data_IF_635734792291
#
_entry.id   IF_635734792291
#
_cell.length_a   1.000
_cell.length_b   1.000
_cell.length_c   1.000
_cell.angle_alpha   90.00
_cell.angle_beta   90.00
_cell.angle_gamma   90.00
#
_symmetry.space_group_name_H-M   'P 1'
#
loop_
_entity.id
_entity.type
_entity.pdbx_description
1 polymer ?
#
# COMPACT_ATOMS: atom_id res chain seq x y z
N UNK A 1 12.63 56.33 11.17
CA UNK A 1 13.35 55.48 10.73
C UNK A 1 12.25 54.08 11.23
N UNK A 2 11.28 54.21 11.11
CA UNK A 2 10.62 52.82 11.67
C UNK A 2 10.71 51.44 10.25
N UNK A 3 11.19 50.43 10.64
CA UNK A 3 11.09 49.56 9.70
C UNK A 3 10.86 48.44 10.05
N UNK A 4 9.66 48.13 9.79
CA UNK A 4 8.31 47.31 10.17
C UNK A 4 8.32 45.54 9.33
N UNK A 5 9.22 44.69 9.56
CA UNK A 5 9.31 43.77 8.84
C UNK A 5 8.68 42.68 9.50
N UNK A 6 7.02 42.61 9.21
CA UNK A 6 6.31 41.22 9.58
C UNK A 6 6.75 40.01 8.16
N UNK A 7 6.93 38.74 9.33
CA UNK A 7 6.83 37.93 8.25
C UNK A 7 5.31 37.65 7.60
N UNK A 8 5.73 37.38 5.95
CA UNK A 8 4.65 37.51 5.29
C UNK A 8 4.30 35.87 5.26
N UNK A 9 2.72 35.94 5.86
CA UNK A 9 2.13 34.61 5.61
C UNK A 9 1.62 33.92 4.48
N UNK A 10 2.57 33.38 3.62
CA UNK A 10 2.08 32.57 2.91
C UNK A 10 1.26 31.07 3.11
N UNK A 11 0.10 31.44 2.73
CA UNK A 11 -0.73 30.52 2.97
C UNK A 11 -0.62 29.71 2.08
N UNK A 12 -0.14 28.45 1.58
CA UNK A 12 -0.79 27.38 0.86
C UNK A 12 -1.45 26.23 1.56
N UNK A 13 -2.82 27.09 1.05
CA UNK A 13 -3.97 26.30 2.13
C UNK A 13 -4.09 24.75 0.93
N UNK A 14 -3.29 23.78 1.51
CA UNK A 14 -3.71 22.56 0.13
C UNK A 14 -4.83 21.67 1.47
N UNK A 15 -5.85 21.91 1.03
CA UNK A 15 -7.10 21.12 1.75
C UNK A 15 -6.68 19.71 2.19
N UNK A 16 -6.57 19.67 3.61
CA UNK A 16 -6.81 18.43 4.56
C UNK A 16 -7.60 17.37 4.15
N UNK A 17 -7.36 16.96 3.06
CA UNK A 17 -8.26 15.59 2.74
C UNK A 17 -7.35 14.49 3.99
N UNK A 18 -7.74 14.60 4.97
CA UNK A 18 -7.73 13.25 5.96
C UNK A 18 -7.71 12.14 5.03
N UNK A 19 -6.91 11.54 4.13
CA UNK A 19 -6.73 10.63 4.25
C UNK A 19 -6.30 9.64 4.94
N UNK A 20 -7.63 8.70 5.70
CA UNK A 20 -7.02 7.28 6.90
C UNK A 20 -5.80 6.90 5.92
N UNK A 21 -4.65 6.90 6.52
CA UNK A 21 -3.58 6.29 6.35
C UNK A 21 -3.69 4.65 7.10
N UNK A 22 -3.69 3.94 5.95
CA UNK A 22 -3.87 2.54 6.83
C UNK A 22 -2.36 2.60 8.07
N UNK A 23 -2.36 2.38 8.76
CA UNK A 23 -1.46 1.73 9.96
C UNK A 23 -0.86 0.66 9.70
N UNK A 24 -0.12 0.47 8.52
CA UNK A 24 0.55 -0.97 8.37
C UNK A 24 1.89 -0.78 9.08
N UNK A 25 1.86 -1.64 9.84
CA UNK A 25 3.31 -1.49 10.53
C UNK A 25 4.76 -1.40 9.51
N UNK A 26 5.47 -1.24 9.43
CA UNK A 26 6.87 -0.88 8.62
C UNK A 26 7.52 -2.02 8.45
N UNK A 27 7.41 -3.01 9.37
CA UNK A 27 7.45 -4.68 9.38
C UNK A 27 6.75 -5.23 9.21
N UNK A 28 6.46 -6.25 8.42
CA UNK A 28 5.20 -6.97 8.53
C UNK A 28 5.92 -8.49 8.88
N UNK A 29 4.69 -9.49 9.27
CA UNK A 29 4.88 -10.64 9.26
C UNK A 29 5.61 -11.81 8.18
N UNK A 30 6.16 -12.51 8.46
CA UNK A 30 7.38 -13.65 6.76
C UNK A 30 8.29 -12.32 6.86
N UNK A 31 8.83 -11.36 7.34
CA UNK A 31 9.97 -10.89 7.62
C UNK A 31 9.86 -9.60 6.25
N UNK A 32 8.87 -8.69 5.73
CA UNK A 32 8.56 -7.58 4.53
C UNK A 32 8.52 -6.79 5.42
N UNK A 33 9.49 -5.64 4.81
CA UNK A 33 9.69 -3.78 4.99
C UNK A 33 8.48 -3.84 4.36
N UNK A 34 7.98 -2.45 4.45
CA UNK A 34 7.03 -1.75 4.07
C UNK A 34 7.55 -0.54 3.45
N UNK A 35 7.77 -0.22 1.98
CA UNK A 35 8.47 1.11 1.51
C UNK A 35 6.84 2.06 1.05
N UNK A 36 7.69 3.05 0.37
CA UNK A 36 6.67 3.93 -0.15
C UNK A 36 5.18 3.12 -0.82
N UNK A 37 3.94 3.96 -1.36
CA UNK A 37 2.98 3.72 -2.17
C UNK A 37 3.63 3.57 -3.35
N UNK A 38 3.39 2.70 -4.20
CA UNK A 38 3.56 3.13 -5.53
C UNK A 38 2.33 3.34 -6.64
N UNK A 39 1.11 2.41 -6.05
CA UNK A 39 0.20 2.87 -6.84
C UNK A 39 -0.89 2.74 -5.56
N UNK A 40 -2.43 3.30 -6.34
CA UNK A 40 -3.59 3.24 -5.48
C UNK A 40 -5.43 2.87 -5.91
N UNK A 41 -5.94 2.49 -5.71
CA UNK A 41 -7.12 1.65 -6.37
C UNK A 41 -7.87 1.94 -5.43
N UNK A 42 -9.57 1.35 -6.27
CA UNK A 42 -10.67 1.81 -4.93
C UNK A 42 -10.29 0.91 -3.66
N UNK A 43 -9.83 -0.26 -3.92
CA UNK A 43 -9.71 -1.49 -2.81
C UNK A 43 -8.61 -1.84 -2.28
N UNK A 44 -7.73 -1.19 -2.71
CA UNK A 44 -6.28 -1.60 -2.16
C UNK A 44 -5.09 -0.05 -2.09
N UNK A 45 -3.87 -0.27 -1.70
CA UNK A 45 -2.79 0.46 -1.94
C UNK A 45 -1.72 -0.46 -2.00
N UNK A 46 -0.96 -0.19 -2.90
CA UNK A 46 0.14 -0.79 -3.11
C UNK A 46 1.58 -0.20 -2.75
N UNK A 47 2.21 -0.73 -2.16
CA UNK A 47 3.41 0.07 -1.72
C UNK A 47 5.00 -1.10 -2.45
N UNK A 48 5.78 -0.25 -2.36
CA UNK A 48 7.39 -1.18 -2.76
C UNK A 48 7.78 -1.92 -1.30
N UNK A 49 8.14 -2.84 -1.32
CA UNK A 49 8.67 -3.33 -0.26
C UNK A 49 9.59 -4.67 -0.57
N UNK A 50 10.65 -5.53 0.69
CA UNK A 50 11.22 -5.75 0.67
C UNK A 50 11.27 -7.26 1.59
N UNK A 51 11.91 -7.86 0.79
CA UNK A 51 11.85 -9.15 1.21
C UNK A 51 13.26 -9.52 2.14
N UNK A 52 13.17 -9.52 3.02
CA UNK A 52 14.39 -9.61 4.24
C UNK A 52 15.00 -10.79 4.08
N UNK A 53 14.45 -12.34 3.91
CA UNK A 53 15.24 -13.38 3.96
C UNK A 53 15.85 -13.46 2.13
N UNK A 54 15.34 -12.36 1.03
CA UNK A 54 15.62 -12.88 -0.16
C UNK A 54 16.53 -11.69 -0.45
N UNK A 55 16.30 -10.43 0.01
CA UNK A 55 16.70 -9.27 -0.75
C UNK A 55 16.00 -8.79 -1.82
N UNK A 56 15.15 -9.28 -2.44
CA UNK A 56 14.11 -9.28 -3.37
C UNK A 56 13.05 -7.96 -3.21
N UNK A 57 13.33 -6.90 -4.12
CA UNK A 57 12.14 -5.92 -3.62
C UNK A 57 10.64 -6.65 -4.15
N UNK A 58 9.70 -6.04 -3.36
CA UNK A 58 8.23 -6.69 -3.72
C UNK A 58 7.53 -5.39 -3.91
N UNK A 59 6.35 -6.26 -4.09
CA UNK A 59 4.90 -5.28 -4.21
C UNK A 59 3.95 -5.54 -3.14
N UNK A 60 3.71 -4.98 -2.47
CA UNK A 60 2.49 -4.92 -1.31
C UNK A 60 1.24 -4.93 -1.61
N UNK A 61 0.63 -5.23 -2.10
CA UNK A 61 -0.99 -5.04 -2.12
C UNK A 61 -1.54 -5.04 -1.03
N UNK A 62 -1.69 -4.30 -0.26
CA UNK A 62 -2.66 -3.94 0.84
C UNK A 62 -4.19 -3.52 0.70
N UNK A 63 -4.84 -4.70 0.91
CA UNK A 63 -6.81 -5.07 0.81
C UNK A 63 -6.74 -4.41 2.05
N UNK A 64 -8.63 -3.06 1.55
CA UNK A 64 -8.94 -2.52 2.52
C UNK A 64 -10.11 -3.43 2.69
N UNK A 65 -10.24 -4.51 3.41
CA UNK A 65 -11.10 -5.11 3.65
C UNK A 65 -12.58 -4.52 4.03
N UNK A 66 -12.87 -3.46 4.83
CA UNK A 66 -13.96 -2.63 4.66
C UNK A 66 -14.32 -2.02 3.68
N UNK A 67 -13.98 -1.83 2.49
CA UNK A 67 -14.51 -1.86 1.33
C UNK A 67 -14.89 -3.04 0.25
N UNK A 68 -15.16 -3.90 0.82
CA UNK A 68 -15.54 -4.88 -0.23
C UNK A 68 -17.38 -5.92 0.06
N UNK A 69 -17.64 -6.02 -1.06
CA UNK A 69 -18.92 -6.64 -1.23
C UNK A 69 -18.15 -7.86 -1.05
N UNK A 70 -19.61 -9.07 -0.40
CA UNK A 70 -19.14 -10.64 -0.54
C UNK A 70 -18.49 -10.56 -2.14
N UNK A 71 -19.21 -10.10 -2.79
CA UNK A 71 -18.92 -10.75 -4.40
C UNK A 71 -17.20 -9.85 -4.93
N UNK A 72 -16.93 -8.85 -3.99
CA UNK A 72 -15.71 -8.58 -4.18
C UNK A 72 -14.51 -10.01 -3.12
N UNK A 73 -15.10 -9.79 -2.20
CA UNK A 73 -14.59 -10.51 -0.97
C UNK A 73 -14.17 -11.55 -2.19
N UNK A 74 -15.03 -12.63 -2.79
CA UNK A 74 -15.14 -13.64 -3.31
C UNK A 74 -14.40 -13.66 -4.63
N UNK A 75 -14.15 -12.71 -5.40
CA UNK A 75 -13.00 -12.32 -6.10
C UNK A 75 -12.01 -12.32 -5.87
N UNK A 76 -11.32 -12.02 -4.69
CA UNK A 76 -10.06 -11.56 -4.06
C UNK A 76 -10.09 -12.64 -4.01
N UNK A 77 -10.65 -13.91 -3.38
CA UNK A 77 -10.19 -15.36 -3.20
C UNK A 77 -9.69 -16.08 -3.99
N UNK A 78 -10.76 -15.90 -5.19
CA UNK A 78 -10.63 -16.53 -6.41
C UNK A 78 -9.23 -15.91 -7.18
N UNK A 79 -9.00 -14.83 -7.01
CA UNK A 79 -7.43 -14.07 -7.50
C UNK A 79 -6.31 -14.83 -6.78
N UNK A 80 -6.73 -14.79 -5.45
CA UNK A 80 -5.40 -15.29 -4.65
C UNK A 80 -5.41 -17.32 -5.24
N UNK A 81 -6.44 -17.32 -5.61
CA UNK A 81 -6.40 -19.12 -5.25
C UNK A 81 -5.70 -19.45 -6.96
N UNK A 82 -6.06 -18.63 -7.79
CA UNK A 82 -5.55 -18.83 -9.25
C UNK A 82 -3.90 -18.17 -8.85
N UNK A 83 -3.61 -17.30 -8.64
CA UNK A 83 -1.70 -16.60 -8.37
C UNK A 83 -1.18 -18.24 -7.77
N UNK A 84 -1.94 -18.58 -6.28
CA UNK A 84 -1.20 -19.69 -5.76
C UNK A 84 -0.79 -20.63 -6.64
N UNK A 85 -1.40 -21.12 -7.99
CA UNK A 85 -0.94 -22.09 -8.77
C UNK A 85 -0.45 -21.64 -10.18
N UNK A 86 -0.17 -20.70 -9.91
CA UNK A 86 0.59 -20.21 -11.50
C UNK A 86 2.01 -19.57 -11.12
N UNK A 87 3.48 -20.45 -11.54
CA UNK A 87 4.58 -19.79 -11.51
C UNK A 87 4.95 -19.83 -13.37
N UNK A 88 5.36 -18.56 -13.36
CA UNK A 88 6.18 -18.64 -14.87
C UNK A 88 6.25 -17.10 -14.87
N UNK A 89 7.83 -17.18 -15.77
CA UNK A 89 8.44 -15.92 -15.97
C UNK A 89 7.43 -14.79 -16.30
N UNK A 90 6.61 -15.01 -17.15
CA UNK A 90 5.93 -13.62 -17.85
C UNK A 90 4.56 -13.78 -16.71
N UNK A 91 4.55 -14.06 -15.89
CA UNK A 91 3.35 -14.01 -15.04
C UNK A 91 4.05 -13.71 -13.56
N UNK A 92 3.10 -12.13 -13.37
CA UNK A 92 3.28 -11.87 -12.23
C UNK A 92 3.00 -13.04 -10.59
N UNK A 93 4.03 -13.43 -10.25
CA UNK A 93 4.18 -14.16 -8.80
C UNK A 93 3.75 -13.93 -7.51
N UNK A 94 2.65 -14.42 -7.00
CA UNK A 94 2.34 -14.56 -5.51
C UNK A 94 2.99 -14.86 -4.81
N UNK A 95 4.09 -13.75 -4.00
CA UNK A 95 5.28 -13.97 -3.06
C UNK A 95 4.80 -14.96 -2.08
N UNK A 96 3.89 -13.90 -0.91
CA UNK A 96 3.32 -14.65 -0.25
C UNK A 96 1.57 -13.57 0.12
N UNK A 97 0.86 -14.44 0.88
CA UNK A 97 -0.74 -13.78 1.21
C UNK A 97 -0.71 -14.00 2.75
N UNK A 98 -1.28 -12.71 3.23
CA UNK A 98 -0.95 -12.74 5.16
C UNK A 98 -3.01 -12.11 4.93
N UNK A 99 -3.54 -12.09 6.03
CA UNK A 99 -5.02 -12.43 6.43
C UNK A 99 -4.61 -11.80 7.62
N UNK A 100 -5.01 -11.08 8.21
CA UNK A 100 -5.62 -10.74 9.64
C UNK A 100 -6.72 -11.42 9.90
#
# INVERSE_FOLDING_TARGET
MANNNQPASSSSSSSSRQQHQLEIPEILPGGFTLGHEIGRGSFAVVYRGLNARTNQTVAIKAVIKSKLTNKLFQNLQDEIKILKKIRHGNVVALVDCMVD
#
